data_IF_216076119650
#
_entry.id   IF_216076119650
#
_cell.length_a   1.000
_cell.length_b   1.000
_cell.length_c   1.000
_cell.angle_alpha   90.00
_cell.angle_beta   90.00
_cell.angle_gamma   90.00
#
_symmetry.space_group_name_H-M   'P 1'
#
loop_
_entity.id
_entity.type
_entity.pdbx_description
1 polymer ?
#
# COMPACT_ATOMS: atom_id res chain seq x y z
N UNK A 1 -39.42 -55.55 -10.32
CA UNK A 1 -38.20 -55.26 -9.62
C UNK A 1 -37.22 -54.83 -10.00
N UNK A 2 -37.13 -53.54 -9.95
CA UNK A 2 -36.28 -52.46 -10.42
C UNK A 2 -35.79 -51.05 -10.11
N UNK A 3 -34.98 -50.88 -8.64
CA UNK A 3 -35.26 -49.71 -7.99
C UNK A 3 -33.44 -50.03 -7.21
N UNK A 4 -32.87 -50.30 -7.10
CA UNK A 4 -31.49 -50.46 -6.33
C UNK A 4 -30.10 -49.62 -6.96
N UNK A 5 -30.16 -49.99 -8.58
CA UNK A 5 -28.82 -49.92 -9.12
C UNK A 5 -28.45 -48.41 -8.98
N UNK A 6 -29.11 -46.91 -9.17
CA UNK A 6 -29.12 -45.69 -9.84
C UNK A 6 -28.41 -45.22 -8.65
N UNK A 7 -28.24 -45.11 -6.97
CA UNK A 7 -27.64 -44.34 -6.31
C UNK A 7 -26.84 -44.20 -5.97
N UNK A 8 -26.03 -45.38 -6.17
CA UNK A 8 -24.27 -46.11 -6.00
C UNK A 8 -23.68 -44.50 -7.05
N UNK A 9 -24.45 -44.95 -8.56
CA UNK A 9 -23.54 -44.16 -9.47
C UNK A 9 -23.69 -42.73 -9.38
N UNK A 10 -24.77 -42.23 -8.75
CA UNK A 10 -24.99 -40.71 -8.67
C UNK A 10 -23.94 -40.24 -7.79
N UNK A 11 -23.88 -41.33 -6.46
CA UNK A 11 -23.17 -41.02 -5.27
C UNK A 11 -21.45 -40.49 -5.56
N UNK A 12 -21.47 -41.42 -6.59
CA UNK A 12 -19.78 -41.70 -6.68
C UNK A 12 -19.62 -40.33 -7.89
N UNK A 13 -20.37 -40.05 -8.98
CA UNK A 13 -20.10 -38.82 -9.69
C UNK A 13 -19.98 -37.66 -9.31
N UNK A 14 -20.95 -37.37 -7.95
CA UNK A 14 -20.60 -36.55 -6.99
C UNK A 14 -19.57 -36.48 -6.16
N UNK A 15 -18.85 -37.19 -5.52
CA UNK A 15 -17.95 -37.32 -4.72
C UNK A 15 -16.80 -37.12 -5.78
N UNK A 16 -16.73 -37.55 -6.72
CA UNK A 16 -15.70 -37.04 -7.80
C UNK A 16 -15.70 -35.38 -8.48
N UNK A 17 -17.01 -35.11 -8.70
CA UNK A 17 -17.10 -33.59 -8.67
C UNK A 17 -16.91 -32.78 -7.20
N UNK A 18 -17.06 -32.85 -6.30
CA UNK A 18 -16.46 -32.72 -5.32
C UNK A 18 -15.09 -32.19 -5.14
N UNK A 19 -14.17 -33.51 -4.70
CA UNK A 19 -12.86 -33.84 -4.85
C UNK A 19 -12.20 -32.71 -6.33
N UNK A 20 -12.87 -32.95 -7.29
CA UNK A 20 -12.63 -31.89 -8.31
C UNK A 20 -12.09 -30.06 -7.74
N UNK A 21 -13.73 -29.66 -7.29
CA UNK A 21 -13.83 -28.13 -6.51
C UNK A 21 -13.03 -28.09 -5.79
N UNK A 22 -12.66 -29.13 -4.57
CA UNK A 22 -11.68 -29.24 -3.70
C UNK A 22 -10.26 -28.70 -4.53
N UNK A 23 -10.09 -29.39 -5.03
CA UNK A 23 -8.81 -29.60 -5.76
C UNK A 23 -8.52 -27.94 -6.66
N UNK A 24 -9.69 -27.96 -7.55
CA UNK A 24 -9.71 -26.35 -8.14
C UNK A 24 -9.40 -25.22 -7.37
N UNK A 25 -10.03 -24.79 -6.23
CA UNK A 25 -10.21 -24.25 -4.67
C UNK A 25 -8.81 -24.33 -4.08
N UNK A 26 -7.89 -25.36 -4.08
CA UNK A 26 -6.82 -25.88 -3.28
C UNK A 26 -5.56 -24.86 -4.28
N UNK A 27 -5.75 -24.70 -5.36
CA UNK A 27 -5.15 -23.80 -6.76
C UNK A 27 -5.11 -22.91 -6.87
N UNK A 28 -6.63 -22.34 -7.04
CA UNK A 28 -6.86 -20.50 -6.47
C UNK A 28 -6.13 -20.02 -5.03
N UNK A 29 -6.33 -20.80 -4.30
CA UNK A 29 -5.66 -20.25 -3.14
C UNK A 29 -4.33 -20.31 -2.84
N UNK A 30 -3.58 -21.30 -3.85
CA UNK A 30 -2.04 -21.11 -3.79
C UNK A 30 -1.85 -19.90 -4.32
N UNK A 31 -2.60 -19.84 -5.87
CA UNK A 31 -2.01 -19.02 -6.87
C UNK A 31 -2.26 -17.64 -6.21
N UNK A 32 -3.24 -17.31 -5.42
CA UNK A 32 -3.77 -16.17 -4.38
C UNK A 32 -2.96 -15.72 -3.43
N UNK A 33 -2.04 -16.58 -2.66
CA UNK A 33 -1.09 -16.56 -1.95
C UNK A 33 0.21 -16.22 -2.40
N UNK A 34 0.79 -16.73 -3.70
CA UNK A 34 1.82 -16.72 -4.75
C UNK A 34 1.68 -14.68 -4.96
N UNK A 35 0.55 -14.97 -5.43
CA UNK A 35 0.42 -13.35 -6.21
C UNK A 35 -0.34 -12.10 -4.38
N UNK A 36 -0.12 -12.87 -3.89
CA UNK A 36 -0.27 -12.07 -2.83
C UNK A 36 1.46 -11.72 -2.33
N UNK A 37 2.08 -12.63 -2.12
CA UNK A 37 3.72 -12.74 -2.02
C UNK A 37 4.19 -12.09 -2.78
N UNK A 38 3.82 -12.21 -4.25
CA UNK A 38 4.92 -11.07 -4.96
C UNK A 38 4.24 -10.23 -4.98
N UNK A 39 2.92 -9.60 -4.49
CA UNK A 39 3.17 -7.89 -4.27
C UNK A 39 3.84 -7.34 -2.98
N UNK A 40 4.11 -8.22 -1.97
CA UNK A 40 4.65 -8.07 -0.67
C UNK A 40 6.25 -7.51 -1.02
N UNK A 41 7.14 -8.26 -2.12
CA UNK A 41 8.53 -8.51 -2.09
C UNK A 41 8.83 -7.21 -2.55
N UNK A 42 9.76 -6.70 -1.42
CA UNK A 42 10.61 -5.09 -1.24
C UNK A 42 11.54 -5.57 -2.39
N UNK A 43 12.17 -4.47 -3.30
CA UNK A 43 13.15 -3.86 -3.70
C UNK A 43 14.27 -3.20 -3.15
N UNK A 44 15.63 -2.92 -3.60
CA UNK A 44 16.69 -2.38 -3.33
C UNK A 44 16.16 -0.71 -3.04
N UNK A 45 14.93 -0.03 -4.36
CA UNK A 45 14.69 0.95 -3.90
C UNK A 45 13.87 1.63 -2.88
N UNK A 46 13.33 0.20 -2.46
CA UNK A 46 12.01 0.48 -1.64
C UNK A 46 12.98 0.41 0.00
N UNK A 47 14.17 -0.25 -0.13
CA UNK A 47 14.56 -0.17 0.76
C UNK A 47 15.37 0.95 1.40
N UNK A 48 16.00 1.91 -0.14
CA UNK A 48 16.76 3.14 -0.06
C UNK A 48 15.56 4.10 0.84
N UNK A 49 14.28 4.07 -0.02
CA UNK A 49 13.26 4.95 0.54
C UNK A 49 12.98 4.39 2.34
N UNK A 50 13.36 3.57 2.93
CA UNK A 50 13.14 3.57 3.98
C UNK A 50 14.34 4.23 4.77
N UNK A 51 15.31 4.06 4.31
CA UNK A 51 16.73 4.27 5.27
C UNK A 51 16.76 5.87 4.75
N UNK A 52 15.85 6.56 3.81
CA UNK A 52 16.25 8.10 3.55
C UNK A 52 15.09 8.28 4.61
N UNK A 53 13.94 8.19 4.49
CA UNK A 53 13.37 8.39 5.77
C UNK A 53 13.55 8.36 7.51
N UNK A 54 14.31 7.56 7.37
CA UNK A 54 15.37 7.41 8.77
C UNK A 54 16.45 8.62 9.13
N UNK A 55 16.94 8.65 7.93
CA UNK A 55 17.97 9.65 7.91
C UNK A 55 17.23 11.22 8.13
N UNK A 56 16.43 11.11 7.24
CA UNK A 56 15.53 12.58 7.59
C UNK A 56 14.73 12.70 9.26
N UNK A 57 14.42 11.25 9.74
CA UNK A 57 13.70 11.59 11.06
C UNK A 57 15.18 11.74 12.04
N UNK A 58 16.17 11.39 11.93
CA UNK A 58 17.13 11.46 12.85
C UNK A 58 17.31 12.96 12.77
N UNK A 59 17.56 13.72 11.38
CA UNK A 59 17.40 15.34 11.42
C UNK A 59 17.07 16.21 12.05
N UNK A 60 15.41 15.66 11.84
CA UNK A 60 14.04 16.78 12.02
C UNK A 60 12.78 16.39 12.90
N UNK A 61 13.93 14.53 13.96
CA UNK A 61 12.95 14.35 14.80
C UNK A 61 12.87 15.53 16.44
N UNK A 62 11.73 15.73 16.69
CA UNK A 62 11.25 16.49 18.12
C UNK A 62 10.70 15.57 18.96
N UNK A 63 11.05 15.24 19.98
CA UNK A 63 9.83 14.41 20.93
C UNK A 63 9.00 15.50 20.93
N UNK A 64 7.51 14.79 21.17
CA UNK A 64 6.10 15.79 21.44
C UNK A 64 5.60 16.96 20.35
N UNK A 65 6.83 17.14 19.01
CA UNK A 65 5.97 17.27 17.90
C UNK A 65 6.69 17.03 16.30
N UNK A 66 7.18 16.62 16.37
CA UNK A 66 7.78 16.47 14.81
C UNK A 66 8.46 14.96 15.09
N UNK A 67 7.80 13.52 15.31
CA UNK A 67 8.03 12.45 15.71
C UNK A 67 8.01 11.20 13.89
N UNK A 68 7.09 11.53 13.00
CA UNK A 68 6.26 11.07 11.74
C UNK A 68 7.12 11.64 10.86
N UNK A 69 8.02 10.88 9.42
CA UNK A 69 8.45 11.24 8.72
C UNK A 69 7.58 10.21 7.67
N UNK A 70 8.03 10.90 6.33
CA UNK A 70 7.36 10.14 5.38
C UNK A 70 8.21 10.18 4.02
N UNK A 71 8.34 9.42 3.31
CA UNK A 71 9.40 9.47 1.99
C UNK A 71 8.49 8.67 1.04
N UNK A 72 8.62 9.82 -0.13
CA UNK A 72 7.96 8.83 -1.59
C UNK A 72 8.69 9.25 -2.79
N UNK A 73 9.05 8.17 -3.39
CA UNK A 73 9.55 7.92 -4.53
C UNK A 73 8.54 8.52 -6.01
N UNK A 74 9.00 8.93 -7.16
CA UNK A 74 8.69 9.34 -7.98
C UNK A 74 8.79 8.27 -8.81
N UNK A 75 7.69 7.88 -10.04
CA UNK A 75 8.17 7.04 -11.22
C UNK A 75 8.87 7.46 -12.26
N UNK A 76 9.82 6.77 -13.00
CA UNK A 76 10.82 6.97 -13.79
C UNK A 76 10.22 7.48 -14.87
N UNK A 77 10.78 8.43 -15.65
CA UNK A 77 11.97 8.92 -15.93
C UNK A 77 12.81 9.52 -14.63
N UNK A 78 12.17 10.20 -13.77
CA UNK A 78 12.15 11.39 -13.02
C UNK A 78 12.91 10.41 -11.94
N UNK A 79 12.31 9.10 -11.13
CA UNK A 79 13.14 8.63 -10.17
C UNK A 79 13.70 8.89 -8.95
N UNK A 80 13.20 10.43 -8.16
CA UNK A 80 13.34 11.31 -7.37
C UNK A 80 12.90 11.05 -6.15
N UNK A 81 13.52 10.74 -4.95
CA UNK A 81 12.88 11.21 -3.47
C UNK A 81 12.54 12.40 -3.13
N UNK A 82 11.69 12.46 -2.31
CA UNK A 82 10.65 13.48 -1.67
C UNK A 82 10.52 12.94 -0.64
N UNK A 83 10.66 14.02 0.59
CA UNK A 83 10.14 13.88 2.00
C UNK A 83 9.72 14.83 2.24
N UNK A 84 8.84 14.44 3.60
CA UNK A 84 8.17 15.04 4.15
C UNK A 84 7.93 14.74 5.91
N UNK A 85 7.70 15.75 6.73
CA UNK A 85 7.39 15.58 8.54
C UNK A 85 6.16 16.26 9.04
N UNK A 86 5.47 15.15 9.60
CA UNK A 86 4.10 15.85 10.16
C UNK A 86 4.05 16.84 10.69
N UNK A 87 3.51 17.32 10.93
CA UNK A 87 3.07 18.94 11.23
C UNK A 87 1.80 18.83 12.75
N UNK A 88 2.79 18.78 13.84
CA UNK A 88 1.77 18.99 14.91
C UNK A 88 1.41 20.15 15.03
N UNK A 89 -0.38 20.44 15.40
CA UNK A 89 -1.17 21.48 15.47
C UNK A 89 -2.62 20.93 15.83
N UNK A 90 -3.51 21.80 15.99
CA UNK A 90 -5.11 21.44 16.41
C UNK A 90 -5.94 20.98 15.35
N UNK A 91 -4.97 20.74 14.06
CA UNK A 91 -5.72 20.12 12.61
C UNK A 91 -4.08 19.19 12.16
N UNK A 92 -3.60 18.23 12.96
CA UNK A 92 -2.60 17.33 12.71
C UNK A 92 -2.19 16.90 11.08
N UNK A 93 -1.13 17.35 10.61
CA UNK A 93 -1.00 16.37 9.26
C UNK A 93 0.35 15.40 8.96
N UNK A 94 -0.43 14.85 8.03
CA UNK A 94 0.69 13.33 8.32
C UNK A 94 2.16 13.45 7.57
N UNK A 95 3.34 12.96 7.59
CA UNK A 95 4.72 13.45 7.02
C UNK A 95 4.03 12.77 5.44
N UNK A 96 2.95 12.24 4.98
CA UNK A 96 2.83 11.58 3.38
C UNK A 96 2.18 13.04 3.14
N UNK A 97 1.21 13.56 3.56
CA UNK A 97 1.08 15.31 2.85
C UNK A 97 1.65 16.08 2.53
N UNK A 98 3.00 16.57 3.84
CA UNK A 98 4.07 17.26 3.31
C UNK A 98 4.90 16.58 2.57
N UNK A 99 5.61 15.20 1.99
CA UNK A 99 6.43 14.58 1.22
C UNK A 99 5.10 14.69 -0.26
N UNK A 100 4.33 14.73 -0.26
CA UNK A 100 3.53 14.80 -1.62
C UNK A 100 3.29 16.49 -1.81
N UNK A 101 2.96 17.26 -1.05
CA UNK A 101 3.71 18.58 -1.12
C UNK A 101 4.71 19.26 -1.60
N UNK A 102 5.78 18.54 -1.28
CA UNK A 102 7.01 18.99 -1.58
C UNK A 102 7.53 18.08 -3.01
N UNK A 103 6.91 17.12 -3.53
CA UNK A 103 6.91 16.49 -4.84
C UNK A 103 6.38 17.45 -5.66
N UNK A 104 5.23 17.98 -5.63
CA UNK A 104 4.11 19.14 -6.43
C UNK A 104 4.57 20.37 -6.20
N UNK A 105 5.54 20.81 -5.66
CA UNK A 105 6.57 22.23 -5.44
C UNK A 105 7.82 22.25 -6.13
N UNK A 106 8.09 20.94 -6.40
CA UNK A 106 9.36 20.66 -6.98
C UNK A 106 8.48 20.51 -8.86
N UNK A 107 7.43 20.41 -9.13
CA UNK A 107 7.17 20.86 -10.57
C UNK A 107 6.51 19.01 -10.41
N UNK A 108 6.28 18.47 -9.81
CA UNK A 108 5.91 17.13 -10.30
C UNK A 108 4.26 16.95 -10.03
N UNK A 109 3.56 16.03 -11.35
CA UNK A 109 2.18 15.80 -11.07
C UNK A 109 1.93 14.50 -9.85
N UNK A 110 0.74 14.72 -9.74
CA UNK A 110 0.18 13.93 -8.48
C UNK A 110 0.20 12.64 -8.84
N UNK A 111 0.19 12.11 -10.06
CA UNK A 111 0.25 10.38 -10.43
C UNK A 111 1.67 10.26 -10.54
N UNK A 112 2.34 11.09 -10.42
CA UNK A 112 3.85 10.36 -10.70
C UNK A 112 4.17 9.51 -9.71
N UNK A 113 3.49 9.88 -8.24
CA UNK A 113 4.08 9.17 -6.72
C UNK A 113 3.80 7.85 -7.34
N UNK A 114 4.80 6.59 -7.05
CA UNK A 114 5.59 5.40 -7.37
C UNK A 114 5.06 4.80 -6.11
N UNK A 115 6.30 5.09 -4.85
CA UNK A 115 5.97 4.11 -4.08
C UNK A 115 6.06 5.58 -2.70
N UNK A 116 5.50 4.97 -1.37
CA UNK A 116 5.56 5.70 -0.24
C UNK A 116 5.37 5.30 1.31
N UNK A 117 6.51 5.60 2.11
CA UNK A 117 6.77 4.86 3.57
C UNK A 117 6.20 5.85 4.20
N UNK A 118 5.93 5.66 5.61
CA UNK A 118 5.97 6.27 6.45
C UNK A 118 6.46 5.81 8.09
N UNK A 119 7.41 6.39 8.80
CA UNK A 119 7.75 5.65 9.84
C UNK A 119 7.89 6.41 11.04
N UNK A 120 7.97 6.60 12.06
CA UNK A 120 8.59 7.24 13.24
C UNK A 120 9.87 6.81 14.15
N UNK A 121 10.69 8.01 14.34
CA UNK A 121 11.63 7.83 15.21
C UNK A 121 10.95 7.62 16.69
N UNK A 122 12.34 7.16 17.58
CA UNK A 122 12.00 6.90 18.80
C UNK A 122 12.58 8.19 19.67
N UNK A 123 11.64 8.43 20.58
CA UNK A 123 12.06 9.91 21.92
C UNK A 123 13.42 9.12 22.84
N UNK A 124 13.95 8.22 22.90
CA UNK A 124 14.89 7.36 23.60
C UNK A 124 16.27 7.28 23.06
N UNK A 125 16.10 6.51 21.84
CA UNK A 125 16.45 6.00 20.93
C UNK A 125 16.68 6.52 19.20
N UNK A 126 17.26 7.21 19.21
CA UNK A 126 17.76 7.94 17.93
C UNK A 126 17.85 6.94 16.16
N UNK A 127 18.23 5.98 16.76
CA UNK A 127 18.31 4.28 16.14
C UNK A 127 17.29 3.53 15.99
N UNK A 128 15.74 3.69 16.90
CA UNK A 128 15.05 2.77 16.86
C UNK A 128 13.65 3.91 16.22
N UNK A 129 13.08 2.95 14.96
CA UNK A 129 11.86 3.76 14.09
C UNK A 129 10.74 2.57 14.41
N UNK A 130 9.76 3.08 13.61
CA UNK A 130 8.77 2.10 13.69
C UNK A 130 8.06 2.57 12.40
N UNK A 131 7.52 1.84 11.92
CA UNK A 131 6.46 1.48 10.04
C UNK A 131 5.53 1.97 10.50
N UNK A 132 4.59 3.10 9.77
CA UNK A 132 3.21 3.19 10.21
C UNK A 132 2.65 2.89 9.18
N UNK A 133 1.59 2.13 8.57
CA UNK A 133 0.62 2.20 7.78
C UNK A 133 -0.10 3.65 7.46
N UNK A 134 -0.29 4.19 6.55
CA UNK A 134 -1.29 5.34 6.11
C UNK A 134 -2.21 5.64 6.82
N UNK A 135 -2.82 6.40 7.44
CA UNK A 135 -4.02 6.99 7.90
C UNK A 135 -4.81 6.94 7.01
N UNK A 136 -6.29 6.89 7.31
CA UNK A 136 -7.58 6.77 6.78
C UNK A 136 -7.28 8.16 5.33
N UNK A 137 -7.09 9.46 5.53
CA UNK A 137 -6.85 10.68 4.87
C UNK A 137 -5.78 10.48 4.24
N UNK A 138 -5.19 9.29 4.45
CA UNK A 138 -3.37 9.96 3.51
C UNK A 138 -3.80 8.69 2.88
N UNK A 139 -4.44 7.33 2.95
CA UNK A 139 -4.60 6.26 1.78
C UNK A 139 -5.48 7.45 0.86
N UNK A 140 -6.24 7.65 1.44
CA UNK A 140 -7.04 8.50 0.17
C UNK A 140 -6.44 9.41 -0.46
N UNK A 141 -5.79 10.20 0.21
CA UNK A 141 -5.05 11.04 -0.58
C UNK A 141 -4.08 10.17 -1.65
N UNK A 142 -2.96 9.54 -1.17
CA UNK A 142 -2.33 8.31 -2.02
C UNK A 142 -3.23 7.86 -3.06
N UNK A 143 -3.99 7.37 -3.22
CA UNK A 143 -4.95 6.68 -3.84
C UNK A 143 -5.64 7.58 -4.93
N UNK A 144 -5.95 8.78 -4.59
CA UNK A 144 -6.24 10.03 -5.70
C UNK A 144 -4.75 11.11 -6.16
N UNK A 145 -3.36 10.43 -5.25
CA UNK A 145 -2.60 10.68 -6.30
C UNK A 145 -2.35 9.85 -7.58
N UNK A 146 -2.44 8.53 -7.58
CA UNK A 146 -1.76 7.31 -7.83
C UNK A 146 -2.63 6.09 -7.27
N UNK A 147 -3.86 5.59 -8.15
CA UNK A 147 -4.42 4.22 -7.77
C UNK A 147 -3.72 2.86 -7.38
N UNK A 148 -2.49 3.23 -8.25
CA UNK A 148 -1.20 1.30 -7.97
C UNK A 148 -0.44 1.92 -7.60
N UNK A 149 -0.09 3.23 -6.51
CA UNK A 149 0.87 3.81 -6.22
C UNK A 149 1.41 2.83 -4.57
N UNK A 150 2.46 2.19 -4.74
CA UNK A 150 3.01 1.28 -3.67
C UNK A 150 2.84 1.82 -2.37
N UNK A 151 3.11 1.01 -1.24
CA UNK A 151 2.80 1.79 0.03
C UNK A 151 4.07 0.26 0.88
N UNK A 152 4.94 0.92 1.30
CA UNK A 152 6.07 0.31 2.69
C UNK A 152 5.22 0.35 3.56
N UNK A 153 4.68 -1.31 3.83
CA UNK A 153 3.93 -1.41 5.93
C UNK A 153 4.92 -2.63 6.57
N UNK A 154 4.15 -2.81 7.31
CA UNK A 154 4.91 -3.76 8.21
C UNK A 154 5.41 -3.80 9.42
N UNK A 155 6.39 -4.05 9.74
CA UNK A 155 7.73 -3.78 10.75
C UNK A 155 8.96 -3.41 10.22
N UNK A 156 9.69 -2.92 10.90
CA UNK A 156 11.37 -2.37 10.69
C UNK A 156 12.01 -3.54 9.95
N UNK A 157 11.72 -4.39 10.85
CA UNK A 157 12.26 -5.99 10.72
C UNK A 157 11.69 -6.89 9.31
N UNK A 158 10.43 -6.64 8.86
CA UNK A 158 9.70 -7.03 8.38
C UNK A 158 9.12 -6.55 7.74
N UNK A 159 9.55 -5.62 6.66
CA UNK A 159 8.81 -4.63 5.98
C UNK A 159 8.23 -5.52 4.70
N UNK A 160 6.74 -4.96 4.05
CA UNK A 160 6.49 -5.74 2.85
C UNK A 160 5.50 -4.37 2.31
N UNK A 161 5.55 -4.47 0.71
CA UNK A 161 4.76 -3.41 0.41
C UNK A 161 3.20 -3.82 -0.17
N UNK A 162 1.98 -3.66 -0.41
CA UNK A 162 0.87 -3.39 -0.72
C UNK A 162 0.86 -2.41 -1.56
N UNK A 163 -0.38 -2.36 -2.49
CA UNK A 163 -0.82 -1.06 -3.45
C UNK A 163 -1.74 -0.27 -2.66
N UNK A 164 -1.99 1.05 -2.70
CA UNK A 164 -2.91 1.46 -2.16
C UNK A 164 -4.06 1.36 -2.29
N UNK A 165 -4.64 0.55 -3.18
CA UNK A 165 -5.67 0.29 -3.36
C UNK A 165 -6.43 -1.10 -2.24
N UNK A 166 -5.05 -2.15 -1.82
CA UNK A 166 -5.21 -3.14 -0.83
C UNK A 166 -5.76 -2.49 0.39
N UNK A 167 -5.55 -1.06 0.45
CA UNK A 167 -5.43 -0.36 1.75
C UNK A 167 -6.63 -0.31 2.09
N UNK A 168 -7.72 0.14 0.82
CA UNK A 168 -9.21 0.92 0.63
C UNK A 168 -9.71 -0.21 0.02
N UNK A 169 -10.47 -1.00 0.57
CA UNK A 169 -11.47 -1.98 -0.27
C UNK A 169 -12.44 -0.98 -0.56
N UNK A 170 -13.54 -1.18 -1.80
CA UNK A 170 -14.56 -0.55 -1.92
C UNK A 170 -14.11 1.48 -1.65
N UNK A 171 -13.08 1.72 -1.88
CA UNK A 171 -12.86 3.15 -2.31
C UNK A 171 -14.19 3.56 -2.88
N UNK A 172 -14.85 4.72 -2.15
CA UNK A 172 -15.47 5.73 -3.39
C UNK A 172 -15.30 6.25 -4.10
N UNK A 173 -15.38 5.61 -5.55
CA UNK A 173 -15.02 6.49 -6.58
C UNK A 173 -16.46 7.49 -7.29
N UNK A 174 -16.51 8.67 -7.38
CA UNK A 174 -17.39 9.56 -8.30
C UNK A 174 -16.85 9.29 -9.50
N UNK A 175 -17.43 8.16 -10.15
CA UNK A 175 -17.91 7.99 -11.44
C UNK A 175 -18.63 8.87 -12.34
N UNK A 176 -19.75 9.86 -11.47
CA UNK A 176 -20.50 10.46 -11.99
C UNK A 176 -20.28 11.57 -12.15
N UNK A 177 -19.01 12.32 -11.77
CA UNK A 177 -18.70 13.31 -11.52
C UNK A 177 -17.54 14.00 -12.62
N UNK A 178 -18.32 14.44 -13.17
CA UNK A 178 -16.89 14.83 -14.29
C UNK A 178 -15.72 15.70 -14.18
N UNK A 179 -15.73 16.45 -13.04
CA UNK A 179 -14.21 16.45 -12.46
C UNK A 179 -13.54 15.49 -12.41
N UNK A 180 -13.82 14.86 -11.55
CA UNK A 180 -12.57 13.47 -10.89
C UNK A 180 -12.68 12.56 -12.68
N UNK A 181 -13.56 12.45 -13.12
CA UNK A 181 -13.24 11.34 -14.55
C UNK A 181 -11.95 11.91 -15.22
N UNK A 182 -12.24 13.41 -15.75
CA UNK A 182 -11.36 14.01 -16.59
C UNK A 182 -9.71 14.06 -15.87
N UNK A 183 -9.81 13.70 -14.83
CA UNK A 183 -8.47 13.56 -13.85
C UNK A 183 -7.97 11.84 -13.93
N UNK A 184 -8.42 11.10 -14.45
CA UNK A 184 -8.10 9.70 -14.78
C UNK A 184 -8.19 9.21 -16.02
N UNK A 185 -8.28 10.22 -17.13
CA UNK A 185 -8.40 10.07 -18.56
C UNK A 185 -6.47 11.18 -19.13
N UNK A 186 -6.27 11.88 -17.52
CA UNK A 186 -5.06 12.78 -18.38
C UNK A 186 -3.53 11.80 -17.44
N UNK A 187 -3.67 10.46 -17.28
CA UNK A 187 -2.66 10.04 -16.82
C UNK A 187 -1.98 9.37 -18.09
#
# INVERSE_FOLDING_TARGET
>A
MRTENNTQGCLIVEAMHLSKLQQEQSSLLLASEEAFNLNLKLTEKDLELIEEAKHVSRRLHRPHYHVVVSALRTCKPTDKIYTGIHIESSQPLCGEVSAICSMINDGRQMGELETIVALAGDDTNKDMFRLFSPCGRCRELIGDCNRKARVIVGTIEQPYVLSISKLMPLKWTDVENEYWARRAESD
#
